data_IF_695385038482
#
_entry.id   IF_695385038482
#
_cell.length_a   1.000
_cell.length_b   1.000
_cell.length_c   1.000
_cell.angle_alpha   90.00
_cell.angle_beta   90.00
_cell.angle_gamma   90.00
#
_symmetry.space_group_name_H-M   'P 1'
#
loop_
_entity.id
_entity.type
_entity.pdbx_description
1 polymer ?
#
# COMPACT_ATOMS: atom_id res chain seq x y z
N UNK A 1 9.12 -0.40 -9.22
CA UNK A 1 9.24 -1.26 -10.79
C UNK A 1 9.00 -3.07 -9.99
N UNK A 2 7.72 -3.13 -10.84
CA UNK A 2 6.99 -4.44 -10.92
C UNK A 2 7.27 -5.03 -11.83
N UNK A 3 8.39 -6.16 -12.24
CA UNK A 3 8.69 -7.23 -13.61
C UNK A 3 7.48 -8.16 -13.17
N UNK A 4 7.04 -8.33 -14.33
CA UNK A 4 6.16 -9.57 -14.23
C UNK A 4 6.80 -10.58 -15.39
N UNK A 5 7.58 -11.96 -15.13
CA UNK A 5 7.96 -12.31 -16.19
C UNK A 5 6.84 -13.36 -16.84
N UNK A 6 6.56 -13.37 -18.05
CA UNK A 6 5.83 -14.35 -18.97
C UNK A 6 6.61 -15.00 -19.99
N UNK A 7 7.88 -15.08 -20.07
CA UNK A 7 8.38 -15.93 -20.53
C UNK A 7 8.20 -17.62 -20.72
N UNK A 8 6.90 -18.09 -19.76
CA UNK A 8 6.12 -19.46 -19.51
C UNK A 8 4.79 -19.04 -19.59
N UNK A 9 4.02 -18.02 -19.94
CA UNK A 9 2.82 -17.77 -19.58
C UNK A 9 1.98 -17.55 -20.37
N UNK A 10 1.22 -18.51 -20.30
CA UNK A 10 0.03 -19.44 -21.33
C UNK A 10 -0.88 -18.05 -21.66
N UNK A 11 -1.52 -17.99 -22.64
CA UNK A 11 -2.80 -17.11 -23.18
C UNK A 11 -3.53 -16.46 -22.01
N UNK A 12 -4.21 -17.27 -21.43
CA UNK A 12 -5.14 -17.05 -19.95
C UNK A 12 -4.60 -16.53 -18.88
N UNK A 13 -2.76 -16.78 -18.51
CA UNK A 13 -1.97 -15.86 -18.00
C UNK A 13 -1.95 -14.20 -17.95
N UNK A 14 -1.57 -14.04 -19.27
CA UNK A 14 -1.61 -12.78 -20.21
C UNK A 14 -2.80 -12.07 -19.85
N UNK A 15 -3.95 -12.48 -20.44
CA UNK A 15 -5.32 -12.04 -20.21
C UNK A 15 -5.33 -11.80 -18.67
N UNK A 16 -5.02 -12.23 -17.96
CA UNK A 16 -5.71 -11.85 -15.81
C UNK A 16 -4.44 -10.41 -16.08
N UNK A 17 -2.99 -10.65 -16.52
CA UNK A 17 -2.17 -9.91 -15.98
C UNK A 17 -2.76 -8.13 -16.41
N UNK A 18 -3.09 -8.34 -18.09
CA UNK A 18 -3.72 -7.63 -18.28
C UNK A 18 -4.77 -6.69 -17.66
N UNK A 19 -5.90 -7.88 -16.67
CA UNK A 19 -6.75 -7.79 -16.11
C UNK A 19 -6.28 -6.83 -14.79
N UNK A 20 -5.42 -6.98 -14.13
CA UNK A 20 -4.75 -6.67 -13.45
C UNK A 20 -4.67 -5.60 -13.03
N UNK A 21 -4.11 -4.98 -14.47
CA UNK A 21 -3.25 -3.30 -14.95
C UNK A 21 -4.80 -2.99 -15.06
N UNK A 22 -5.80 -3.06 -15.92
CA UNK A 22 -6.94 -2.49 -15.46
C UNK A 22 -7.47 -2.03 -14.45
N UNK A 23 -7.90 -3.30 -13.61
CA UNK A 23 -8.12 -2.87 -12.29
C UNK A 23 -7.39 -1.88 -11.13
N UNK A 24 -5.76 -1.58 -11.39
CA UNK A 24 -5.04 -1.25 -11.06
C UNK A 24 -5.30 0.80 -11.76
N UNK A 25 -5.40 0.84 -12.96
CA UNK A 25 -5.89 1.97 -13.45
C UNK A 25 -7.27 2.48 -13.02
N UNK A 26 -8.07 1.67 -12.50
CA UNK A 26 -9.63 2.16 -12.43
C UNK A 26 -9.61 2.42 -10.89
N UNK A 27 -8.23 1.61 -9.95
CA UNK A 27 -8.49 1.65 -8.35
C UNK A 27 -7.85 3.14 -8.34
N UNK A 28 -7.03 3.40 -9.05
CA UNK A 28 -6.06 5.05 -8.97
C UNK A 28 -6.99 6.04 -9.63
N UNK A 29 -7.62 5.94 -9.85
CA UNK A 29 -8.73 7.15 -10.38
C UNK A 29 -9.41 7.48 -8.92
N UNK A 30 -9.36 7.00 -7.80
CA UNK A 30 -9.53 6.84 -6.30
C UNK A 30 -9.00 8.09 -6.01
N UNK A 31 -7.44 7.77 -5.89
CA UNK A 31 -6.17 8.55 -5.58
C UNK A 31 -6.54 8.36 -3.90
N UNK A 32 -6.33 7.81 -3.61
CA UNK A 32 -6.56 6.67 -1.89
C UNK A 32 -5.46 6.54 -1.53
N UNK A 33 -4.51 7.61 -0.20
CA UNK A 33 -3.57 7.30 0.15
C UNK A 33 -3.22 6.37 0.68
N UNK A 34 -4.08 5.27 1.33
CA UNK A 34 -3.82 3.59 1.44
C UNK A 34 -4.02 2.49 0.56
N UNK A 35 -3.72 2.72 -0.59
CA UNK A 35 -3.37 2.02 -1.75
C UNK A 35 -2.58 2.70 -2.53
N UNK A 36 -1.08 1.22 -3.13
CA UNK A 36 -0.55 2.14 -3.92
C UNK A 36 -0.65 2.55 -5.10
N UNK A 37 -0.32 4.17 -5.00
CA UNK A 37 -0.20 4.54 -6.49
C UNK A 37 0.32 3.64 -7.49
N UNK A 38 -0.63 3.56 -8.93
CA UNK A 38 -0.31 3.00 -10.27
C UNK A 38 0.35 4.29 -11.03
N UNK A 39 1.70 4.12 -11.32
CA UNK A 39 2.55 5.07 -11.94
C UNK A 39 2.32 5.05 -13.81
N UNK A 40 2.07 3.32 -14.07
CA UNK A 40 2.08 3.36 -15.52
C UNK A 40 2.43 1.86 -15.84
N UNK A 41 2.20 1.35 -17.05
CA UNK A 41 2.40 0.04 -17.51
C UNK A 41 3.33 0.05 -18.75
N UNK A 42 4.38 -0.59 -19.08
CA UNK A 42 4.56 -0.80 -20.31
C UNK A 42 4.99 -2.44 -20.30
N UNK A 43 5.45 -2.75 -22.19
CA UNK A 43 6.43 -3.90 -22.16
C UNK A 43 7.34 -4.19 -22.44
N UNK A 44 8.68 -4.75 -21.94
CA UNK A 44 9.95 -4.83 -22.09
C UNK A 44 10.14 -6.45 -22.39
N UNK A 45 10.98 -6.55 -23.28
CA UNK A 45 11.35 -7.74 -23.29
C UNK A 45 10.44 -9.02 -24.14
N UNK A 46 8.51 -8.44 -24.14
CA UNK A 46 8.00 -9.23 -24.21
C UNK A 46 7.37 -9.45 -22.86
N UNK A 47 7.88 -8.75 -21.91
CA UNK A 47 7.23 -9.16 -20.57
C UNK A 47 6.66 -7.40 -20.05
N UNK A 48 5.60 -7.42 -19.47
CA UNK A 48 4.43 -6.95 -19.22
C UNK A 48 5.27 -6.31 -17.75
N UNK A 49 5.15 -5.00 -17.43
CA UNK A 49 5.94 -4.04 -16.24
C UNK A 49 5.20 -3.31 -16.27
N UNK A 50 5.27 -3.38 -15.14
CA UNK A 50 4.04 -2.69 -14.22
C UNK A 50 4.90 -1.31 -12.77
N UNK A 51 4.83 -0.17 -13.54
CA UNK A 51 5.48 0.59 -12.56
C UNK A 51 4.12 1.32 -11.56
N UNK A 52 5.05 1.64 -10.22
CA UNK A 52 3.85 1.82 -8.87
C UNK A 52 5.04 2.42 -8.05
N UNK A 53 4.43 3.55 -7.27
CA UNK A 53 4.88 4.29 -6.18
C UNK A 53 6.34 3.08 -5.24
N UNK A 54 7.07 4.31 -4.98
CA UNK A 54 7.91 3.17 -4.05
C UNK A 54 7.85 3.43 -2.56
N UNK A 55 7.62 1.87 -2.26
CA UNK A 55 7.31 1.34 -0.78
C UNK A 55 9.08 1.18 -0.20
N UNK A 56 8.94 1.38 1.07
CA UNK A 56 9.84 1.89 1.95
C UNK A 56 10.11 0.05 2.98
N UNK A 57 9.12 -0.12 3.40
CA UNK A 57 9.29 -1.40 3.90
C UNK A 57 7.74 -2.45 4.27
N UNK A 58 7.80 -3.72 4.06
CA UNK A 58 7.04 -4.68 4.15
C UNK A 58 5.94 -4.60 5.55
N UNK A 59 4.78 -4.51 5.83
CA UNK A 59 4.10 -5.03 7.21
C UNK A 59 4.82 -6.19 7.78
N UNK A 60 5.06 -6.94 7.00
CA UNK A 60 5.74 -8.40 7.48
C UNK A 60 7.50 -7.95 7.53
N UNK A 61 8.01 -7.38 7.07
CA UNK A 61 9.65 -7.12 7.71
C UNK A 61 9.31 -6.16 9.13
N UNK A 62 8.15 -5.11 9.11
CA UNK A 62 8.07 -4.35 10.35
C UNK A 62 7.62 -5.54 11.34
N UNK A 63 6.98 -6.68 11.44
CA UNK A 63 6.56 -7.55 12.53
C UNK A 63 7.95 -8.19 12.78
N UNK A 64 8.53 -8.88 11.50
CA UNK A 64 9.89 -10.03 11.44
C UNK A 64 11.14 -9.05 13.10
N UNK A 65 10.94 -7.79 12.57
CA UNK A 65 12.06 -6.71 13.12
C UNK A 65 11.49 -6.75 15.01
N UNK A 66 10.03 -6.82 14.90
CA UNK A 66 9.58 -6.56 16.72
C UNK A 66 9.99 -8.03 17.02
N UNK A 67 9.89 -8.76 16.65
CA UNK A 67 9.67 -10.52 17.07
C UNK A 67 11.43 -10.70 17.01
N UNK A 68 12.47 -10.27 16.34
CA UNK A 68 13.54 -10.24 16.75
C UNK A 68 14.35 -9.53 17.90
N UNK A 69 13.20 -8.51 18.41
CA UNK A 69 13.61 -7.57 19.70
C UNK A 69 12.85 -8.40 20.59
N UNK A 70 12.45 -9.85 20.45
CA UNK A 70 11.51 -10.09 21.53
C UNK A 70 9.95 -9.26 22.08
N UNK A 71 9.51 -8.57 20.81
CA UNK A 71 8.82 -7.63 21.04
C UNK A 71 7.78 -7.92 19.96
N UNK A 72 6.18 -7.44 20.70
CA UNK A 72 5.06 -7.52 19.47
C UNK A 72 4.63 -5.97 19.93
N UNK A 73 3.73 -5.84 18.38
CA UNK A 73 3.56 -4.71 18.32
C UNK A 73 1.90 -3.98 19.07
N UNK A 74 2.58 -2.72 20.16
CA UNK A 74 1.62 -2.30 20.93
C UNK A 74 -0.16 -2.12 19.90
N UNK A 75 -0.82 -2.26 20.79
CA UNK A 75 -2.24 -2.28 20.55
C UNK A 75 -2.91 -0.73 20.10
N UNK A 76 -1.78 0.60 20.26
CA UNK A 76 -2.65 1.60 19.96
C UNK A 76 -1.66 1.92 18.31
N UNK A 77 -0.46 1.17 18.59
CA UNK A 77 -0.05 1.52 16.75
C UNK A 77 -0.70 -0.01 15.74
N UNK A 78 -1.06 -0.35 16.47
CA UNK A 78 -1.92 -1.44 15.66
C UNK A 78 -3.22 -1.17 15.21
N UNK A 79 -3.96 -0.59 15.88
CA UNK A 79 -5.11 0.00 15.76
C UNK A 79 -4.91 1.19 14.87
N UNK A 80 -4.10 2.12 14.60
CA UNK A 80 -2.94 2.89 13.63
C UNK A 80 -3.08 2.85 12.15
N UNK A 81 -2.74 1.52 12.10
CA UNK A 81 -2.00 0.40 11.31
C UNK A 81 -3.84 -0.10 10.31
N UNK A 82 -4.46 -0.66 11.57
CA UNK A 82 -5.16 -1.52 11.00
C UNK A 82 -6.23 -0.86 10.35
N UNK A 83 -6.50 0.92 10.51
CA UNK A 83 -7.08 1.83 10.62
C UNK A 83 -7.26 1.99 8.70
N UNK A 84 -5.98 2.30 8.50
CA UNK A 84 -5.65 2.75 7.05
C UNK A 84 -5.62 1.57 6.07
N UNK A 85 -5.41 0.36 6.91
CA UNK A 85 -5.33 -0.79 5.98
C UNK A 85 -7.55 -0.73 5.51
N UNK A 86 -7.84 -0.72 6.60
CA UNK A 86 -9.43 -0.53 6.36
C UNK A 86 -9.81 0.04 5.19
N UNK A 87 -9.60 1.58 5.52
CA UNK A 87 -9.68 2.26 4.71
C UNK A 87 -9.45 2.39 3.18
N UNK A 88 -8.23 1.90 3.19
CA UNK A 88 -8.12 1.37 1.86
C UNK A 88 -8.68 -0.19 1.25
N UNK A 89 -9.15 -1.19 2.10
CA UNK A 89 -10.22 -2.00 2.09
C UNK A 89 -11.37 -1.41 1.38
N UNK A 90 -11.84 -0.64 2.31
CA UNK A 90 -13.35 -0.25 1.80
C UNK A 90 -13.40 0.25 0.06
N UNK A 91 -12.33 1.46 -0.10
CA UNK A 91 -12.46 1.71 -1.45
C UNK A 91 -12.49 0.45 -2.03
N UNK A 92 -11.50 -0.57 -2.46
CA UNK A 92 -11.83 -1.70 -3.08
C UNK A 92 -13.13 -2.48 -2.97
N UNK A 93 -13.78 -2.48 -1.82
CA UNK A 93 -14.97 -3.15 -1.63
C UNK A 93 -16.35 -2.31 -2.45
N UNK A 94 -16.16 -1.17 -2.05
CA UNK A 94 -17.25 0.03 -2.47
C UNK A 94 -16.92 0.02 -4.16
N UNK A 95 -15.90 -0.07 -4.36
CA UNK A 95 -15.84 -0.54 -6.18
C UNK A 95 -16.07 -1.87 -6.51
N UNK A 96 -16.69 -2.78 -6.03
CA UNK A 96 -16.55 -4.12 -5.98
C UNK A 96 -15.42 -5.11 -6.62
N UNK A 97 -14.66 -4.69 -6.22
CA UNK A 97 -13.41 -5.07 -5.95
C UNK A 97 -12.82 -5.84 -5.01
N UNK A 98 -12.37 -7.31 -4.83
CA UNK A 98 -11.93 -8.31 -4.15
C UNK A 98 -10.17 -8.12 -4.30
N UNK A 99 -9.37 -8.17 -3.46
CA UNK A 99 -8.24 -7.71 -3.17
C UNK A 99 -7.77 -9.37 -3.40
N UNK A 100 -7.97 -10.50 -2.55
CA UNK A 100 -7.76 -11.64 -2.52
C UNK A 100 -6.66 -12.22 -2.31
N UNK A 101 -5.54 -11.24 -2.54
CA UNK A 101 -4.10 -11.62 -1.45
C UNK A 101 -4.19 -10.33 -0.52
N UNK A 102 -4.80 -10.34 0.56
CA UNK A 102 -4.44 -9.63 1.93
C UNK A 102 -3.49 -10.16 2.69
N UNK A 103 -2.26 -9.68 3.07
CA UNK A 103 -1.23 -10.40 4.17
C UNK A 103 -0.40 -9.52 3.74
N UNK A 104 0.62 -9.51 4.98
CA UNK A 104 1.41 -8.58 5.80
C UNK A 104 2.55 -8.30 5.09
N UNK A 105 2.85 -9.14 3.55
CA UNK A 105 3.97 -8.87 2.90
C UNK A 105 2.83 -8.10 1.61
N UNK A 106 1.80 -7.67 1.16
CA UNK A 106 0.98 -6.91 0.25
C UNK A 106 0.47 -5.29 0.75
N UNK A 107 0.78 -5.91 2.07
CA UNK A 107 0.47 -4.19 3.23
C UNK A 107 2.14 -3.79 3.20
N UNK A 108 2.65 -2.21 2.04
CA UNK A 108 4.29 -1.20 2.22
C UNK A 108 3.41 -0.22 3.13
N UNK A 109 4.82 -0.11 3.57
CA UNK A 109 4.73 1.72 3.91
C UNK A 109 5.26 2.66 3.09
N UNK A 110 4.59 3.50 2.35
CA UNK A 110 5.05 4.66 1.43
C UNK A 110 6.11 5.69 2.34
N UNK A 111 6.61 6.47 1.37
CA UNK A 111 7.61 7.46 1.84
C UNK A 111 7.21 8.18 2.34
N UNK A 112 5.72 8.48 2.58
CA UNK A 112 5.05 9.78 3.16
C UNK A 112 4.01 9.17 4.45
N UNK A 113 4.64 7.90 5.03
CA UNK A 113 4.83 7.37 6.18
C UNK A 113 3.26 6.46 6.48
N UNK A 114 2.42 6.35 5.11
CA UNK A 114 1.53 5.69 5.12
C UNK A 114 1.59 4.12 4.73
N UNK A 115 0.61 3.35 5.29
CA UNK A 115 0.61 1.78 5.30
C UNK A 115 -0.07 1.99 3.75
N UNK A 116 0.16 1.12 2.73
CA UNK A 116 -0.75 1.50 1.52
C UNK A 116 -0.65 -0.26 1.25
N UNK A 117 -2.03 -0.72 0.63
CA UNK A 117 -2.49 -1.86 -0.08
C UNK A 117 -1.74 -2.06 -1.15
N UNK A 118 -1.16 -3.11 -1.39
CA UNK A 118 -0.21 -3.00 -2.69
C UNK A 118 -0.25 -5.03 -3.36
N UNK A 119 0.15 -5.20 -4.33
CA UNK A 119 -0.14 -6.29 -5.50
C UNK A 119 -1.56 -6.79 -5.48
N UNK A 120 -2.65 -6.26 -6.22
CA UNK A 120 -3.72 -6.74 -6.31
C UNK A 120 -3.93 -8.12 -6.91
N UNK A 121 -4.99 -9.16 -6.28
CA UNK A 121 -4.49 -10.67 -6.68
C UNK A 121 -5.09 -11.01 -8.00
N UNK A 122 -5.48 -10.43 -9.02
CA UNK A 122 -6.19 -10.47 -10.37
C UNK A 122 -5.89 -11.65 -11.22
N UNK A 123 -4.39 -11.80 -11.31
CA UNK A 123 -3.64 -12.89 -11.52
C UNK A 123 -3.40 -14.11 -11.19
N UNK A 124 -3.59 -13.80 -9.86
CA UNK A 124 -3.69 -15.11 -9.15
C UNK A 124 -5.41 -16.15 -9.25
N UNK A 125 -6.28 -15.55 -9.92
CA UNK A 125 -6.98 -16.66 -10.10
C UNK A 125 -7.13 -17.89 -10.56
N UNK A 126 -6.13 -17.87 -11.83
CA UNK A 126 -5.51 -19.33 -12.45
C UNK A 126 -4.38 -20.33 -11.74
N UNK A 127 -3.83 -19.19 -10.65
CA UNK A 127 -2.85 -20.22 -9.76
C UNK A 127 -3.96 -20.68 -8.99
N UNK A 128 -5.30 -20.57 -8.52
CA UNK A 128 -6.17 -21.47 -7.53
C UNK A 128 -6.37 -22.40 -8.39
N UNK A 129 -6.58 -22.76 -9.42
CA UNK A 129 -6.34 -23.96 -9.88
C UNK A 129 -5.20 -24.79 -9.57
N UNK A 130 -4.02 -23.76 -9.65
CA UNK A 130 -2.81 -24.81 -9.92
C UNK A 130 -2.16 -24.84 -8.41
N UNK A 131 -2.69 -23.99 -7.48
CA UNK A 131 -2.28 -24.13 -6.21
C UNK A 131 -2.77 -25.18 -5.02
N UNK A 132 -4.04 -25.64 -5.93
CA UNK A 132 -4.74 -26.95 -5.76
C UNK A 132 -4.02 -28.52 -6.28
N UNK A 133 -2.95 -27.97 -6.98
CA UNK A 133 -2.27 -29.22 -7.62
C UNK A 133 -0.72 -28.76 -7.13
N UNK A 134 -0.16 -27.73 -6.80
CA UNK A 134 1.08 -27.06 -6.80
C UNK A 134 1.43 -26.82 -5.35
N UNK A 135 2.85 -26.78 -4.98
CA UNK A 135 3.69 -26.05 -3.50
C UNK A 135 3.55 -24.94 -4.13
N UNK A 136 2.89 -23.92 -4.65
CA UNK A 136 2.72 -22.32 -4.84
C UNK A 136 2.32 -21.64 -3.71
N UNK A 137 2.42 -20.92 -3.32
CA UNK A 137 1.28 -20.26 -2.38
C UNK A 137 1.15 -19.71 -0.85
N UNK A 138 0.60 -19.03 -0.21
CA UNK A 138 1.21 -18.77 1.18
C UNK A 138 -0.34 -19.12 1.64
N UNK A 139 -0.08 -20.24 2.37
CA UNK A 139 -1.49 -20.86 2.52
C UNK A 139 -2.28 -20.25 3.90
N UNK A 140 -1.63 -19.82 4.58
CA UNK A 140 -1.67 -18.91 5.79
C UNK A 140 -3.07 -18.26 5.93
N UNK A 141 -3.11 -17.81 4.87
CA UNK A 141 -4.36 -16.72 4.91
C UNK A 141 -5.48 -17.13 3.72
N UNK A 142 -5.58 -17.78 3.21
CA UNK A 142 -6.64 -18.68 2.74
C UNK A 142 -7.82 -19.02 3.39
N UNK A 143 -9.24 -18.44 3.07
CA UNK A 143 -10.56 -18.65 3.92
C UNK A 143 -10.66 -20.19 3.80
N UNK A 144 -11.61 -20.80 4.32
CA UNK A 144 -12.53 -22.29 4.31
C UNK A 144 -13.24 -22.62 3.39
N UNK A 145 -13.76 -21.27 2.46
CA UNK A 145 -14.74 -21.32 1.37
C UNK A 145 -14.07 -21.61 -0.10
N UNK A 146 -12.69 -20.91 0.07
CA UNK A 146 -12.02 -20.96 -1.17
C UNK A 146 -11.40 -22.65 -1.70
N UNK A 147 -11.15 -22.60 -0.06
CA UNK A 147 -10.38 -24.25 0.14
C UNK A 147 -11.57 -25.00 -0.66
N UNK A 148 -12.53 -24.80 -0.68
CA UNK A 148 -13.74 -25.58 -0.89
C UNK A 148 -14.53 -25.27 -2.52
N UNK A 149 -13.70 -24.31 -3.49
CA UNK A 149 -14.14 -24.27 -4.47
C UNK A 149 -15.81 -23.15 -4.50
N UNK A 150 -15.79 -22.46 -3.11
CA UNK A 150 -17.04 -21.87 -3.70
C UNK A 150 -16.62 -20.72 -3.74
N UNK A 151 -18.00 -19.67 -4.32
CA UNK A 151 -17.66 -18.41 -4.96
C UNK A 151 -17.17 -17.48 -4.02
N UNK A 152 -16.12 -16.61 -3.97
CA UNK A 152 -15.14 -15.47 -3.77
C UNK A 152 -16.40 -14.09 -3.71
N UNK A 153 -16.55 -14.17 -2.00
CA UNK A 153 -16.82 -12.80 -1.93
C UNK A 153 -16.24 -11.68 -1.49
N UNK A 154 -16.48 -10.32 -0.79
CA UNK A 154 -15.70 -9.89 -0.14
C UNK A 154 -15.38 -10.42 1.52
N UNK A 155 -16.52 -11.37 1.57
CA UNK A 155 -15.78 -11.97 3.35
C UNK A 155 -14.61 -12.67 2.95
N UNK A 156 -14.43 -13.15 1.68
CA UNK A 156 -12.83 -13.94 1.71
C UNK A 156 -11.89 -12.59 2.10
N UNK A 157 -11.93 -11.56 2.24
CA UNK A 157 -10.83 -10.26 2.06
C UNK A 157 -11.11 -10.24 3.67
N UNK A 158 -12.26 -10.15 3.97
CA UNK A 158 -12.22 -9.75 5.82
C UNK A 158 -11.14 -11.30 6.51
N UNK A 159 -11.46 -12.34 6.29
CA UNK A 159 -10.78 -13.76 6.71
C UNK A 159 -9.10 -13.45 6.41
N UNK A 160 -8.94 -13.13 5.18
CA UNK A 160 -7.28 -12.86 5.12
C UNK A 160 -7.21 -11.60 5.71
N UNK A 161 -7.50 -10.78 6.03
CA UNK A 161 -7.55 -9.33 7.09
C UNK A 161 -7.17 -9.65 7.98
N UNK A 162 -8.16 -11.08 9.09
CA UNK A 162 -7.88 -11.26 10.15
C UNK A 162 -6.93 -12.20 10.58
N UNK A 163 -6.39 -12.97 9.50
CA UNK A 163 -4.85 -13.63 9.31
C UNK A 163 -3.92 -12.94 9.92
N UNK A 164 -4.18 -11.36 8.82
CA UNK A 164 -3.47 -10.63 8.98
C UNK A 164 -3.22 -10.26 10.34
N UNK A 165 -4.56 -9.31 11.03
CA UNK A 165 -4.73 -8.84 12.51
C UNK A 165 -4.03 -9.59 13.10
N UNK A 166 -3.73 -11.05 13.02
CA UNK A 166 -3.22 -11.72 14.34
C UNK A 166 -2.22 -11.78 13.86
N UNK A 167 -1.34 -11.81 12.80
CA UNK A 167 0.05 -11.95 12.63
C UNK A 167 0.60 -10.44 13.18
N UNK A 168 0.07 -9.73 12.99
CA UNK A 168 0.11 -8.57 13.71
C UNK A 168 -0.10 -8.24 15.28
N UNK A 169 -0.66 -9.06 15.27
CA UNK A 169 -0.31 -8.96 17.31
C UNK A 169 0.25 -9.71 17.71
N UNK A 170 0.63 -11.05 17.27
CA UNK A 170 1.38 -11.81 17.38
C UNK A 170 2.95 -12.65 17.29
N UNK A 171 3.14 -11.90 15.49
CA UNK A 171 4.06 -12.45 15.04
C UNK A 171 4.19 -13.44 14.50
N UNK A 172 3.32 -14.44 14.74
CA UNK A 172 2.72 -15.66 14.19
C UNK A 172 1.48 -16.20 13.44
N UNK A 173 1.32 -16.95 12.44
CA UNK A 173 0.37 -17.41 11.43
C UNK A 173 -0.52 -17.78 12.11
N UNK A 174 -1.58 -17.66 11.85
CA UNK A 174 -3.19 -17.85 12.86
C UNK A 174 -3.32 -19.58 12.93
N UNK A 175 -3.14 -20.01 11.40
CA UNK A 175 -3.11 -21.04 11.67
C UNK A 175 -2.13 -21.90 10.84
N UNK A 176 -1.50 -23.11 11.68
CA UNK A 176 0.14 -23.36 11.52
C UNK A 176 -0.05 -24.58 10.93
N UNK A 177 0.68 -25.48 10.30
CA UNK A 177 0.47 -26.93 9.90
C UNK A 177 2.18 -27.39 8.95
N UNK A 178 2.47 -28.56 8.77
CA UNK A 178 3.71 -29.39 8.23
C UNK A 178 3.26 -28.72 6.84
N UNK A 179 2.19 -29.13 5.90
CA UNK A 179 2.16 -29.23 4.49
C UNK A 179 0.54 -27.79 4.51
N UNK A 180 0.25 -27.75 2.96
CA UNK A 180 -0.69 -27.35 2.98
C UNK A 180 -2.35 -27.80 3.58
N UNK A 181 -2.01 -28.74 3.30
CA UNK A 181 -3.03 -29.87 3.54
C UNK A 181 -3.38 -29.88 5.24
N UNK A 182 -2.24 -30.34 6.09
CA UNK A 182 -2.57 -29.99 7.58
C UNK A 182 -3.20 -28.54 8.05
N UNK A 183 -2.27 -27.65 7.02
CA UNK A 183 -3.02 -26.11 7.33
C UNK A 183 -4.56 -26.03 6.72
N UNK A 184 -5.32 -26.85 5.92
CA UNK A 184 -6.61 -26.66 5.09
C UNK A 184 -7.62 -27.71 6.51
N UNK A 185 -7.03 -28.62 6.73
CA UNK A 185 -7.85 -29.62 7.78
C UNK A 185 -7.84 -29.03 9.16
N UNK A 186 -6.97 -27.69 9.58
CA UNK A 186 -7.17 -26.93 10.59
C UNK A 186 -8.11 -26.07 10.02
N UNK A 187 -8.20 -25.37 9.43
CA UNK A 187 -9.01 -24.14 8.92
C UNK A 187 -10.25 -25.17 9.08
N UNK A 188 -10.35 -25.88 7.91
CA UNK A 188 -12.16 -26.86 7.97
C UNK A 188 -12.71 -27.34 9.26
N UNK A 189 -11.54 -27.65 10.05
CA UNK A 189 -12.22 -28.40 11.24
C UNK A 189 -13.37 -27.02 12.36
N UNK A 190 -12.85 -25.66 12.06
CA UNK A 190 -13.88 -24.27 12.26
C UNK A 190 -12.85 -24.32 13.60
N UNK A 191 -11.38 -24.89 14.20
CA UNK A 191 -10.41 -24.34 15.34
C UNK A 191 -10.10 -23.26 15.05
N UNK A 192 -10.39 -22.16 16.14
CA UNK A 192 -10.22 -20.96 15.89
C UNK A 192 -8.62 -20.46 16.47
N UNK A 193 -7.99 -19.95 15.95
CA UNK A 193 -6.23 -19.73 16.70
C UNK A 193 -6.16 -19.19 17.76
N UNK A 194 -5.40 -19.47 18.48
CA UNK A 194 -5.01 -19.16 20.07
C UNK A 194 -4.67 -17.67 20.18
N UNK A 195 -6.11 -17.35 21.31
CA UNK A 195 -5.81 -15.65 21.75
C UNK A 195 -4.85 -15.45 22.92
N UNK A 196 -4.37 -16.55 23.70
CA UNK A 196 -4.07 -16.09 24.43
C UNK A 196 -2.37 -15.16 24.68
N UNK A 197 -1.49 -15.39 23.20
CA UNK A 197 -0.76 -14.77 22.95
C UNK A 197 -1.00 -13.35 22.51
N UNK A 198 -2.35 -12.78 22.47
CA UNK A 198 -2.46 -11.50 22.30
C UNK A 198 -2.83 -11.00 23.43
N UNK A 199 -2.07 -9.83 23.55
CA UNK A 199 -1.77 -8.65 24.48
C UNK A 199 -2.79 -7.74 24.58
N UNK A 200 -3.50 -7.56 23.04
CA UNK A 200 -4.29 -6.39 23.57
C UNK A 200 -5.46 -6.67 24.44
N UNK A 201 -6.65 -5.24 23.96
CA UNK A 201 -7.91 -5.74 25.14
C UNK A 201 -8.94 -6.77 23.92
N UNK A 202 -9.77 -7.13 25.15
CA UNK A 202 -10.60 -8.24 25.12
C UNK A 202 -11.54 -7.88 23.67
N UNK A 203 -12.23 -6.71 23.39
CA UNK A 203 -12.67 -5.92 22.39
C UNK A 203 -11.93 -6.54 21.04
N UNK A 204 -10.57 -6.20 20.99
CA UNK A 204 -9.96 -6.48 19.97
C UNK A 204 -9.90 -7.52 19.35
N UNK A 205 -9.25 -8.64 20.64
CA UNK A 205 -9.38 -10.12 20.71
C UNK A 205 -10.51 -10.60 20.01
N UNK A 206 -11.97 -10.12 20.23
CA UNK A 206 -13.17 -10.39 19.87
C UNK A 206 -13.23 -9.99 18.38
N UNK A 207 -12.68 -8.91 17.56
CA UNK A 207 -13.02 -8.26 16.94
C UNK A 207 -11.80 -9.28 15.64
N UNK A 208 -10.64 -9.54 15.96
CA UNK A 208 -9.83 -10.32 15.17
C UNK A 208 -10.34 -11.86 14.98
N UNK A 209 -11.11 -12.81 16.09
CA UNK A 209 -11.98 -13.72 16.15
C UNK A 209 -13.18 -13.81 14.91
N UNK A 210 -13.53 -12.50 15.19
CA UNK A 210 -15.03 -12.49 14.17
C UNK A 210 -14.64 -12.46 13.24
N UNK A 211 -13.34 -11.54 12.51
CA UNK A 211 -12.80 -11.79 11.29
C UNK A 211 -12.87 -13.36 10.37
N UNK A 212 -12.21 -14.18 11.57
CA UNK A 212 -11.97 -15.78 11.44
C UNK A 212 -12.65 -16.81 11.59
N UNK A 213 -14.04 -16.18 11.94
CA UNK A 213 -15.37 -17.15 11.75
C UNK A 213 -15.19 -17.85 10.52
N UNK A 214 -15.40 -19.61 10.63
CA UNK A 214 -15.25 -20.35 9.73
C UNK A 214 -16.61 -20.07 8.54
N UNK A 215 -17.95 -19.63 9.02
CA UNK A 215 -19.37 -18.92 8.47
C UNK A 215 -18.79 -17.56 7.84
N UNK A 216 -18.55 -17.30 6.16
CA UNK A 216 -18.34 -15.76 6.28
C UNK A 216 -19.40 -15.02 5.90
N UNK A 217 -20.62 -15.44 6.36
CA UNK A 217 -21.68 -14.57 6.79
C UNK A 217 -21.47 -13.86 8.17
N UNK A 218 -20.63 -14.41 9.31
CA UNK A 218 -21.09 -14.27 10.85
C UNK A 218 -20.02 -13.27 10.56
N UNK A 219 -18.70 -12.80 9.26
CA UNK A 219 -17.45 -12.08 9.43
C UNK A 219 -18.28 -10.78 9.20
N UNK A 220 -17.90 -9.67 9.89
CA UNK A 220 -18.16 -8.05 9.54
C UNK A 220 -17.95 -7.93 8.29
N UNK A 221 -19.02 -6.93 8.29
CA UNK A 221 -18.15 -6.16 6.39
C UNK A 221 -16.92 -5.36 7.21
N UNK A 222 -16.59 -4.80 6.01
CA UNK A 222 -15.46 -3.47 6.08
C UNK A 222 -15.98 -2.41 7.12
N UNK A 223 -16.84 -2.25 6.47
CA UNK A 223 -17.75 -0.79 7.11
C UNK A 223 -18.06 -1.04 8.47
N UNK A 224 -18.46 -2.28 8.81
CA UNK A 224 -18.51 -2.73 10.78
C UNK A 224 -17.07 -2.81 11.04
N UNK A 225 -16.57 -3.17 10.53
CA UNK A 225 -14.98 -3.09 11.30
C UNK A 225 -14.17 -1.46 11.47
N UNK A 226 -14.42 -0.45 10.36
CA UNK A 226 -13.76 0.45 10.64
C UNK A 226 -14.92 1.42 11.54
N UNK A 227 -16.38 1.29 11.67
CA UNK A 227 -16.86 2.01 13.02
C UNK A 227 -16.75 1.18 14.25
N UNK A 228 -15.98 0.36 14.12
CA UNK A 228 -15.42 -0.20 15.63
C UNK A 228 -14.23 0.25 15.80
N UNK A 229 -13.27 0.86 15.05
CA UNK A 229 -12.16 1.26 14.98
C UNK A 229 -11.89 2.79 15.25
N UNK A 230 -12.83 3.61 14.95
CA UNK A 230 -13.33 4.97 15.06
C UNK A 230 -13.51 4.77 16.66
N UNK A 231 -14.70 4.15 17.32
CA UNK A 231 -15.71 4.16 18.48
C UNK A 231 -14.39 3.62 19.52
N UNK A 232 -12.99 3.07 18.69
CA UNK A 232 -11.94 2.69 20.27
C UNK A 232 -11.27 3.66 20.23
N UNK A 233 -11.21 4.24 19.08
CA UNK A 233 -9.87 5.62 19.15
C UNK A 233 -10.25 6.87 19.80
N UNK A 234 -11.44 6.75 20.07
CA UNK A 234 -12.10 8.07 20.33
C UNK A 234 -12.08 7.75 22.01
N UNK A 235 -12.14 6.45 22.51
CA UNK A 235 -12.35 5.91 24.19
C UNK A 235 -10.38 6.14 24.34
N UNK A 236 -9.51 5.96 23.48
CA UNK A 236 -8.53 6.15 23.92
C UNK A 236 -7.92 7.11 23.67
N UNK A 237 -8.30 8.01 22.98
CA UNK A 237 -7.97 9.41 22.63
C UNK A 237 -8.32 10.18 24.30
N UNK A 238 -9.56 9.83 25.07
CA UNK A 238 -10.12 10.36 26.22
C UNK A 238 -9.09 9.56 27.74
N UNK A 239 -8.78 8.19 27.37
CA UNK A 239 -8.17 7.65 28.49
C UNK A 239 -6.27 8.07 28.52
N UNK A 240 -5.91 9.08 27.21
CA UNK A 240 -4.72 9.49 27.27
C UNK A 240 -4.35 10.79 27.71
N UNK A 241 -5.71 11.41 27.29
CA UNK A 241 -6.44 12.72 27.96
C UNK A 241 -5.57 13.30 29.86
N UNK A 242 -6.18 11.69 30.14
CA UNK A 242 -5.61 12.14 31.95
C UNK A 242 -3.96 11.65 32.12
N UNK A 243 -3.33 11.25 31.26
CA UNK A 243 -1.92 10.82 31.05
C UNK A 243 -1.13 11.03 29.77
N UNK A 244 -1.07 12.55 30.02
CA UNK A 244 -0.47 13.19 28.98
C UNK A 244 1.28 14.25 29.48
N UNK A 245 2.46 13.64 29.54
CA UNK A 245 3.84 14.46 29.97
C UNK A 245 4.72 14.35 28.42
N UNK A 246 4.24 15.68 27.84
CA UNK A 246 5.39 15.84 26.78
C UNK A 246 6.21 15.29 26.14
N UNK A 247 5.96 14.20 25.31
CA UNK A 247 6.86 13.24 24.09
C UNK A 247 6.17 13.09 22.80
N UNK A 248 4.72 13.64 22.78
CA UNK A 248 4.06 13.49 21.36
C UNK A 248 3.67 14.91 20.54
N UNK A 249 4.36 16.08 21.22
CA UNK A 249 4.01 17.15 20.35
C UNK A 249 5.19 17.75 19.66
N UNK A 250 6.25 16.87 19.58
CA UNK A 250 7.54 17.46 18.75
C UNK A 250 7.44 16.61 17.29
N UNK A 251 6.59 15.56 17.19
CA UNK A 251 6.68 14.50 15.70
C UNK A 251 5.34 15.04 14.77
N UNK A 252 4.52 15.47 15.46
CA UNK A 252 3.24 15.97 14.83
C UNK A 252 3.67 17.52 14.10
N UNK A 253 4.28 18.56 14.78
CA UNK A 253 4.50 20.10 14.39
C UNK A 253 5.72 19.85 13.58
N UNK A 254 6.40 18.67 13.35
CA UNK A 254 7.79 18.41 12.47
C UNK A 254 6.88 17.66 11.44
N UNK A 255 5.80 16.95 11.03
CA UNK A 255 5.55 16.73 9.61
C UNK A 255 4.14 17.50 8.62
N UNK A 256 4.16 18.84 9.42
CA UNK A 256 3.23 19.77 8.38
C UNK A 256 4.16 20.75 8.28
N UNK A 257 5.21 20.98 8.77
CA UNK A 257 6.10 22.37 8.55
C UNK A 257 7.23 22.23 7.33
N UNK A 258 7.83 20.92 7.15
CA UNK A 258 9.40 21.22 6.74
C UNK A 258 8.74 20.43 5.10
N UNK A 259 8.01 19.69 4.61
CA UNK A 259 7.73 19.06 3.25
C UNK A 259 6.81 20.32 2.68
N UNK A 260 6.21 20.81 2.77
CA UNK A 260 5.65 22.05 1.96
C UNK A 260 6.70 23.31 2.51
N UNK A 261 7.66 23.82 3.61
CA UNK A 261 8.63 24.74 3.60
C UNK A 261 9.16 24.68 2.62
N UNK A 262 10.19 22.93 2.25
CA UNK A 262 11.42 22.74 1.71
C UNK A 262 10.27 22.82 -0.10
N UNK A 263 9.20 22.46 -0.51
CA UNK A 263 8.93 22.73 -1.88
C UNK A 263 8.92 24.21 -2.28
N UNK A 264 8.28 25.04 -1.27
CA UNK A 264 7.93 26.55 -1.48
C UNK A 264 9.73 27.49 -1.30
N UNK A 265 10.24 27.19 -0.84
CA UNK A 265 11.55 27.68 -0.73
C UNK A 265 12.45 26.62 -2.05
N UNK A 266 12.41 25.70 -2.36
CA UNK A 266 12.76 25.58 -3.54
C UNK A 266 12.23 26.11 -4.69
N UNK A 267 11.14 26.27 -4.83
CA UNK A 267 10.72 27.43 -5.76
C UNK A 267 11.06 28.87 -5.74
N UNK A 268 11.13 29.17 -4.69
CA UNK A 268 11.99 30.71 -4.57
C UNK A 268 12.65 30.69 -4.58
N UNK A 269 14.14 29.64 -4.29
CA UNK A 269 14.96 29.81 -4.50
C UNK A 269 15.80 29.65 -6.13
N UNK A 270 14.73 28.78 -6.72
CA UNK A 270 14.92 29.08 -7.82
C UNK A 270 14.15 30.07 -9.05
N UNK A 271 13.54 31.06 -8.46
CA UNK A 271 13.35 32.44 -8.73
C UNK A 271 14.48 32.81 -8.39
N UNK A 272 15.47 33.46 -7.88
CA UNK A 272 16.95 33.48 -7.64
C UNK A 272 17.84 33.64 -8.39
N UNK A 273 17.97 32.88 -9.37
CA UNK A 273 18.67 32.20 -10.53
C UNK A 273 19.79 31.51 -9.59
N UNK A 274 20.35 30.81 -8.72
CA UNK A 274 21.42 30.83 -7.40
C UNK A 274 22.29 29.59 -7.99
N UNK A 275 23.45 29.29 -8.22
CA UNK A 275 24.07 28.52 -8.58
C UNK A 275 24.01 26.99 -7.66
N UNK A 276 24.09 26.06 -8.47
CA UNK A 276 23.89 24.37 -7.66
C UNK A 276 24.82 24.37 -6.54
N UNK A 277 25.68 24.98 -6.77
CA UNK A 277 26.90 24.82 -5.05
C UNK A 277 26.06 25.70 -4.44
N UNK A 278 25.50 27.03 -4.31
CA UNK A 278 25.35 27.57 -3.56
C UNK A 278 23.88 27.34 -3.01
N UNK A 279 23.23 26.32 -3.58
CA UNK A 279 22.06 26.28 -3.46
C UNK A 279 21.67 24.29 -2.40
N UNK A 280 23.23 23.83 -3.13
CA UNK A 280 23.43 22.77 -1.81
C UNK A 280 23.97 23.02 -0.66
N UNK A 281 24.57 24.46 -0.76
CA UNK A 281 25.21 24.75 0.85
C UNK A 281 23.90 25.69 1.66
N UNK A 282 23.32 26.31 1.10
CA UNK A 282 21.75 26.71 1.58
C UNK A 282 20.70 26.02 2.37
N UNK A 283 20.45 24.71 1.59
CA UNK A 283 19.43 23.66 1.65
C UNK A 283 19.97 23.26 2.98
N UNK A 284 21.70 22.41 2.69
CA UNK A 284 21.66 21.62 3.59
C UNK A 284 22.04 21.82 4.92
N UNK A 285 22.31 23.39 5.09
CA UNK A 285 22.36 23.88 6.31
C UNK A 285 20.97 24.58 7.05
N UNK A 286 19.91 24.62 6.49
CA UNK A 286 18.60 24.78 7.20
C UNK A 286 17.76 23.90 7.43
N UNK A 287 17.82 22.43 6.30
CA UNK A 287 17.44 21.23 6.95
C UNK A 287 18.35 20.07 7.53
N UNK A 288 19.32 20.19 7.72
CA UNK A 288 20.40 19.26 8.28
C UNK A 288 21.11 18.12 7.10
N UNK A 289 22.39 17.52 7.09
CA UNK A 289 22.79 17.36 5.66
C UNK A 289 22.46 15.78 5.84
N UNK A 290 21.62 15.10 6.85
CA UNK A 290 21.29 13.53 6.79
C UNK A 290 19.47 13.71 6.11
N UNK A 291 19.34 14.73 6.30
CA UNK A 291 17.99 14.79 5.40
C UNK A 291 17.89 15.12 3.82
N UNK A 292 19.15 16.66 3.75
CA UNK A 292 19.66 17.08 2.19
C UNK A 292 19.83 15.86 1.50
N UNK A 293 20.80 14.68 2.10
CA UNK A 293 20.85 13.89 0.91
C UNK A 293 20.27 12.47 0.95
N UNK A 294 19.52 12.28 1.74
CA UNK A 294 17.80 12.24 1.57
C UNK A 294 17.20 11.94 0.76
N UNK A 295 16.80 13.50 0.46
CA UNK A 295 15.66 13.98 -0.32
C UNK A 295 16.67 14.55 -1.64
N UNK A 296 17.83 14.80 -1.60
CA UNK A 296 18.40 14.87 -3.13
C UNK A 296 18.12 14.34 -4.49
N UNK A 297 18.27 12.47 -4.47
CA UNK A 297 17.62 12.29 -5.34
C UNK A 297 16.16 12.75 -5.92
N UNK A 298 15.15 12.93 -5.16
CA UNK A 298 13.58 13.39 -5.15
C UNK A 298 14.06 15.29 -5.82
N UNK A 299 14.74 15.74 -5.52
CA UNK A 299 15.31 17.27 -5.40
C UNK A 299 16.21 17.52 -7.00
N UNK A 300 16.57 16.05 -7.41
CA UNK A 300 17.22 16.27 -8.83
C UNK A 300 16.49 15.78 -9.81
N UNK A 301 15.46 14.74 -9.44
CA UNK A 301 13.89 14.20 -10.50
C UNK A 301 13.44 15.12 -10.85
N UNK A 302 12.66 16.23 -9.92
CA UNK A 302 11.86 17.42 -9.89
C UNK A 302 12.64 18.52 -10.85
N UNK A 303 13.78 18.77 -10.54
CA UNK A 303 14.80 19.77 -11.27
C UNK A 303 14.82 19.17 -12.91
N UNK A 304 15.05 17.98 -13.14
CA UNK A 304 14.54 17.23 -14.41
C UNK A 304 13.53 17.08 -15.01
N UNK A 305 12.52 17.17 -14.24
CA UNK A 305 11.02 17.20 -14.61
C UNK A 305 10.87 18.63 -15.49
N UNK A 306 11.07 19.32 -14.54
CA UNK A 306 10.77 21.04 -14.92
C UNK A 306 12.00 21.58 -16.19
N UNK A 307 13.02 21.04 -15.99
CA UNK A 307 13.86 21.52 -17.19
C UNK A 307 13.22 20.78 -18.28
N UNK A 308 12.85 19.56 -18.02
CA UNK A 308 12.05 19.22 -19.39
C UNK A 308 10.41 20.01 -19.84
N UNK A 309 9.83 20.16 -18.99
CA UNK A 309 8.71 21.22 -19.02
C UNK A 309 9.24 22.79 -19.59
N UNK A 310 10.32 23.30 -19.28
CA UNK A 310 10.66 24.58 -20.16
C UNK A 310 10.68 24.01 -21.03
N UNK A 311 11.95 23.22 -21.66
CA UNK A 311 12.07 22.85 -22.52
C UNK A 311 10.80 22.39 -23.55
N UNK A 312 10.15 21.98 -23.04
CA UNK A 312 8.85 21.52 -24.55
C UNK A 312 8.03 22.45 -24.43
N UNK A 313 7.90 23.53 -23.54
CA UNK A 313 7.29 25.14 -23.83
C UNK A 313 7.91 25.98 -24.77
N UNK A 314 9.26 25.88 -24.50
CA UNK A 314 10.36 26.56 -25.51
C UNK A 314 9.76 26.32 -26.95
N UNK A 315 10.19 24.51 -27.13
CA UNK A 315 9.33 24.13 -28.13
C UNK A 315 7.68 24.28 -28.86
N UNK A 316 6.73 24.56 -27.98
CA UNK A 316 5.53 24.42 -28.21
C UNK A 316 5.63 26.25 -28.75
N UNK A 317 6.03 27.21 -28.08
CA UNK A 317 6.28 28.44 -28.41
C UNK A 317 7.00 28.74 -29.72
N UNK A 318 8.05 27.36 -29.93
CA UNK A 318 8.78 28.20 -31.47
C UNK A 318 8.00 27.41 -32.19
N UNK A 319 7.12 26.30 -32.11
CA UNK A 319 6.04 25.88 -33.37
C UNK A 319 5.00 26.67 -33.55
N UNK A 320 4.36 27.07 -32.33
CA UNK A 320 3.68 28.06 -32.95
C UNK A 320 3.74 29.55 -33.04
N UNK A 321 4.48 30.06 -33.34
CA UNK A 321 5.85 31.27 -34.16
C UNK A 321 6.08 30.59 -35.83
N UNK A 322 6.27 28.91 -36.30
CA UNK A 322 6.77 28.46 -37.57
C UNK A 322 5.47 28.17 -38.13
N UNK A 323 4.05 27.94 -37.20
CA UNK A 323 2.97 27.83 -37.55
C UNK A 323 2.27 29.25 -38.43
N UNK A 324 2.34 30.06 -37.15
CA UNK A 324 2.03 31.33 -37.98
C UNK A 324 2.99 32.16 -38.97
N UNK A 325 3.57 31.52 -39.08
CA UNK A 325 4.45 32.10 -40.73
C UNK A 325 4.49 31.14 -41.73
N UNK A 326 3.61 29.86 -42.31
CA UNK A 326 3.27 29.57 -42.91
C UNK A 326 1.85 29.17 -43.73
N UNK A 327 0.86 30.43 -42.62
CA UNK A 327 -0.51 31.04 -42.76
C UNK A 327 -0.43 32.12 -43.87
N UNK A 328 0.72 32.83 -43.21
CA UNK A 328 0.54 34.21 -44.18
C UNK A 328 1.06 34.39 -45.51
N UNK A 329 1.69 32.98 -45.78
CA UNK A 329 2.34 32.70 -47.54
C UNK A 329 1.23 32.17 -48.45
N UNK A 330 -0.17 32.14 -47.96
CA UNK A 330 -0.93 31.41 -48.83
C UNK A 330 -2.37 32.11 -48.58
N UNK A 331 -2.46 33.12 -48.65
CA UNK A 331 -3.09 34.23 -49.31
C UNK A 331 -2.39 35.64 -50.37
N UNK A 332 -1.29 35.15 -50.82
CA UNK A 332 -0.73 35.87 -51.93
C UNK A 332 -0.50 35.18 -52.90
N UNK A 333 -1.49 34.96 -53.54
CA UNK A 333 -1.11 34.29 -55.32
C UNK A 333 -2.72 34.00 -56.00
#
# INVERSE_FOLDING_TARGET
MKIINMKSANHRHKELVEREIDVLKQVEAKHHQNIVSFLGSFVQDGDPCVVMELCDITLFKKIRDLKEKNKVMDEGKFIDILQQIVDGVEVLHDMNIIHRDLKTKNIMRGLDRQWKICDFGVAKLIEIADVMTARIGTPYYMCPEVTDGKCYDQKADIWSLGCTCYEMATGRYAFEGETVQDIQKVVRSGKLPETTKIEYSDEMKDLIIKMLSHEGARRPTIKKIKEFLEQNKTRDSKRKKKKKHKRDRDEEEIRSYKAADVVSFIKKLQKDQVSEKEFEKKVSAQIGKDMFYRLYPLMQAMKLLEDARRHTQSRLSQKDKTMGLTFSNLESD
#
